data_IF_742406275740
#
_entry.id   IF_742406275740
#
_cell.length_a   1.000
_cell.length_b   1.000
_cell.length_c   1.000
_cell.angle_alpha   90.00
_cell.angle_beta   90.00
_cell.angle_gamma   90.00
#
_symmetry.space_group_name_H-M   'P 1'
#
loop_
_entity.id
_entity.type
_entity.pdbx_description
1 polymer ?
#
# COMPACT_ATOMS: atom_id res chain seq x y z
N UNK A 1 -17.15 -30.58 7.45
CA UNK A 1 -16.73 -29.21 7.08
C UNK A 1 -17.00 -29.45 5.49
N UNK A 2 -18.61 -29.05 4.65
CA UNK A 2 -18.63 -29.34 3.43
C UNK A 2 -17.63 -28.30 2.21
N UNK A 3 -16.78 -28.70 1.81
CA UNK A 3 -15.83 -27.96 0.42
C UNK A 3 -17.51 -28.38 -0.41
N UNK A 4 -18.40 -27.00 -0.35
CA UNK A 4 -18.97 -26.42 -2.00
C UNK A 4 -18.04 -26.64 -2.82
N UNK A 5 -17.65 -27.72 -3.59
CA UNK A 5 -17.11 -27.24 -4.98
C UNK A 5 -18.32 -27.02 -5.46
N UNK A 6 -18.56 -25.42 -6.15
CA UNK A 6 -19.51 -24.96 -6.58
C UNK A 6 -19.37 -25.69 -7.74
N UNK A 7 -19.64 -26.60 -8.83
CA UNK A 7 -19.57 -26.95 -10.11
C UNK A 7 -19.90 -25.20 -10.61
N UNK A 8 -18.64 -25.38 -11.39
CA UNK A 8 -18.71 -23.53 -12.14
C UNK A 8 -20.05 -24.29 -13.74
N UNK A 9 -20.60 -25.56 -13.75
CA UNK A 9 -21.15 -25.51 -14.84
C UNK A 9 -22.79 -24.51 -14.38
N UNK A 10 -23.19 -25.70 -13.24
CA UNK A 10 -24.25 -24.49 -12.47
C UNK A 10 -24.47 -23.48 -12.40
N UNK A 11 -23.60 -22.73 -12.22
CA UNK A 11 -22.99 -21.32 -12.04
C UNK A 11 -23.04 -20.42 -13.15
N UNK A 12 -22.75 -21.22 -14.28
CA UNK A 12 -23.22 -20.65 -15.30
C UNK A 12 -24.90 -20.28 -16.32
N UNK A 13 -25.35 -21.53 -15.83
CA UNK A 13 -26.96 -22.12 -15.61
C UNK A 13 -27.86 -20.72 -15.33
N UNK A 14 -27.38 -20.33 -14.11
CA UNK A 14 -27.83 -18.83 -13.77
C UNK A 14 -27.60 -17.53 -14.53
N UNK A 15 -26.86 -17.54 -15.81
CA UNK A 15 -26.64 -16.64 -16.65
C UNK A 15 -27.47 -16.29 -17.52
N UNK A 16 -28.76 -16.66 -17.43
CA UNK A 16 -30.17 -16.42 -17.52
C UNK A 16 -30.78 -15.52 -17.06
N UNK A 17 -30.16 -14.89 -15.68
CA UNK A 17 -30.94 -14.05 -14.69
C UNK A 17 -29.97 -12.91 -14.81
N UNK A 18 -30.03 -12.21 -14.54
CA UNK A 18 -29.01 -10.86 -14.30
C UNK A 18 -27.99 -11.02 -12.88
N UNK A 19 -26.91 -10.79 -13.55
CA UNK A 19 -25.51 -11.75 -12.79
C UNK A 19 -25.45 -10.49 -11.67
N UNK A 20 -25.00 -9.84 -10.96
CA UNK A 20 -23.90 -8.71 -10.35
C UNK A 20 -22.51 -9.54 -10.31
N UNK A 21 -21.66 -9.53 -11.12
CA UNK A 21 -20.06 -9.15 -11.60
C UNK A 21 -19.37 -8.02 -10.70
N UNK A 22 -18.59 -8.30 -9.70
CA UNK A 22 -17.32 -7.35 -9.05
C UNK A 22 -15.96 -7.37 -9.51
N UNK A 23 -15.77 -6.59 -10.28
CA UNK A 23 -14.00 -6.50 -10.54
C UNK A 23 -13.54 -5.42 -9.44
N UNK A 24 -12.51 -6.46 -9.18
CA UNK A 24 -11.47 -5.59 -7.70
C UNK A 24 -9.90 -6.14 -8.23
N UNK A 25 -9.27 -5.54 -9.50
CA UNK A 25 -8.49 -5.83 -10.20
C UNK A 25 -7.09 -5.33 -9.75
N UNK A 26 -6.24 -5.33 -9.35
CA UNK A 26 -4.83 -4.65 -8.68
C UNK A 26 -4.54 -4.51 -10.23
N UNK A 27 -3.51 -3.20 -10.19
CA UNK A 27 -2.45 -2.92 -11.35
C UNK A 27 -1.50 -4.15 -11.98
N UNK A 28 -1.72 -4.47 -12.62
CA UNK A 28 -0.05 -5.06 -13.86
C UNK A 28 0.86 -4.00 -14.24
N UNK A 29 1.73 -4.05 -12.83
CA UNK A 29 2.59 -2.94 -12.29
C UNK A 29 3.64 -3.18 -13.70
N UNK A 30 3.62 -1.81 -14.31
CA UNK A 30 4.77 -1.63 -15.07
C UNK A 30 3.86 -1.82 -16.66
N UNK A 31 2.61 -2.12 -16.85
CA UNK A 31 1.57 -2.39 -17.95
C UNK A 31 0.49 -1.67 -18.07
N UNK A 32 -0.37 -1.87 -17.12
CA UNK A 32 -1.78 -1.67 -16.46
C UNK A 32 -2.25 -1.36 -15.91
N UNK A 33 -3.00 0.07 -15.34
CA UNK A 33 -3.40 0.54 -14.45
C UNK A 33 -4.64 -0.51 -13.54
N UNK A 34 -5.10 -0.03 -12.43
CA UNK A 34 -6.57 -1.19 -12.11
C UNK A 34 -7.71 -0.48 -13.17
N UNK A 35 -7.84 0.67 -13.00
CA UNK A 35 -8.60 0.88 -14.03
C UNK A 35 -9.00 0.45 -15.26
N UNK A 36 -7.82 0.33 -16.22
CA UNK A 36 -7.45 0.41 -17.57
C UNK A 36 -7.83 -1.69 -17.54
N UNK A 37 -7.57 -1.83 -16.42
CA UNK A 37 -7.67 -3.72 -16.42
C UNK A 37 -8.91 -3.87 -15.91
N UNK A 38 -9.51 -3.22 -15.43
CA UNK A 38 -11.01 -3.68 -15.03
C UNK A 38 -12.24 -3.30 -16.28
N UNK A 39 -11.82 -1.71 -16.54
CA UNK A 39 -12.59 -1.78 -17.87
C UNK A 39 -12.37 -2.40 -19.05
N UNK A 40 -11.44 -2.96 -19.30
CA UNK A 40 -11.34 -4.11 -20.09
C UNK A 40 -11.82 -5.73 -20.20
N UNK A 41 -11.89 -5.97 -19.14
CA UNK A 41 -12.66 -7.42 -18.45
C UNK A 41 -13.86 -6.59 -18.83
N UNK A 42 -14.41 -5.98 -17.91
CA UNK A 42 -16.05 -5.41 -18.46
C UNK A 42 -16.77 -5.35 -19.62
N UNK A 43 -15.61 -4.75 -20.51
CA UNK A 43 -16.19 -4.50 -21.87
C UNK A 43 -16.05 -5.98 -22.43
N UNK A 44 -15.66 -6.77 -22.25
CA UNK A 44 -15.74 -8.14 -22.31
C UNK A 44 -16.93 -9.14 -21.76
N UNK A 45 -16.87 -8.67 -20.66
CA UNK A 45 -17.65 -9.55 -19.97
C UNK A 45 -19.63 -9.09 -20.71
N UNK A 46 -19.32 -7.47 -20.73
CA UNK A 46 -20.98 -7.46 -21.27
C UNK A 46 -21.34 -7.65 -22.68
N UNK A 47 -19.81 -7.68 -23.38
CA UNK A 47 -20.23 -8.17 -24.78
C UNK A 47 -20.79 -9.28 -24.83
N UNK A 48 -20.84 -10.41 -24.19
CA UNK A 48 -20.90 -11.65 -23.52
C UNK A 48 -22.72 -12.18 -23.06
N UNK A 49 -22.53 -10.93 -21.86
CA UNK A 49 -23.66 -11.14 -21.11
C UNK A 49 -24.24 -9.78 -21.00
N UNK A 50 -24.66 -8.92 -21.73
CA UNK A 50 -25.39 -7.79 -21.97
C UNK A 50 -26.04 -7.32 -21.08
N UNK A 51 -26.83 -8.44 -20.12
CA UNK A 51 -27.47 -7.98 -19.06
C UNK A 51 -27.32 -7.98 -17.77
N UNK A 52 -25.97 -8.19 -17.57
CA UNK A 52 -24.97 -8.58 -16.49
C UNK A 52 -24.96 -6.69 -15.63
N UNK A 53 -24.49 -7.02 -14.67
CA UNK A 53 -24.46 -5.60 -13.80
C UNK A 53 -23.03 -6.05 -13.36
N UNK A 54 -22.26 -5.13 -14.17
CA UNK A 54 -20.58 -5.17 -13.39
C UNK A 54 -20.08 -3.69 -13.11
N UNK A 55 -19.80 -4.39 -11.44
CA UNK A 55 -19.15 -3.10 -10.55
C UNK A 55 -17.71 -3.18 -11.00
N UNK A 56 -17.08 -1.97 -11.21
CA UNK A 56 -15.51 -1.55 -10.92
C UNK A 56 -15.41 -1.17 -9.77
N UNK A 57 -14.36 -1.83 -9.15
CA UNK A 57 -13.81 -1.30 -7.85
C UNK A 57 -12.71 -1.29 -8.10
N UNK A 58 -11.34 0.09 -8.22
CA UNK A 58 -10.14 0.08 -8.23
C UNK A 58 -9.19 -0.43 -7.15
N UNK A 59 -8.14 -1.49 -7.38
CA UNK A 59 -7.62 -1.71 -5.93
C UNK A 59 -6.63 -1.40 -6.51
N UNK A 60 -5.79 -0.94 -5.41
CA UNK A 60 -4.20 -1.44 -5.28
C UNK A 60 -3.59 -2.40 -4.09
N UNK A 61 -2.70 -2.65 -3.63
CA UNK A 61 -1.54 -3.34 -2.70
C UNK A 61 -1.09 -2.68 -1.48
N UNK A 62 -1.56 -1.17 -1.59
CA UNK A 62 -0.98 -0.31 -0.53
C UNK A 62 0.34 0.04 -0.79
N UNK A 63 1.16 -0.04 -2.28
CA UNK A 63 2.07 0.44 -3.24
C UNK A 63 2.28 1.62 -4.28
N UNK A 64 2.74 1.40 -5.36
CA UNK A 64 2.06 1.94 -6.45
C UNK A 64 0.73 1.86 -6.94
N UNK A 65 0.20 2.98 -7.22
CA UNK A 65 -1.31 2.80 -7.50
C UNK A 65 -1.91 3.29 -6.87
N UNK A 66 -1.75 3.20 -5.20
CA UNK A 66 -2.84 3.39 -3.86
C UNK A 66 -3.33 4.72 -4.19
N UNK A 67 -2.06 5.84 -4.61
CA UNK A 67 -2.62 7.34 -4.58
C UNK A 67 -3.68 7.57 -5.59
N UNK A 68 -3.73 7.09 -6.84
CA UNK A 68 -4.61 7.53 -7.96
C UNK A 68 -5.87 6.38 -7.82
N UNK A 69 -5.81 5.27 -7.13
CA UNK A 69 -6.96 4.53 -6.39
C UNK A 69 -7.68 5.42 -5.95
N UNK A 70 -7.80 6.30 -4.41
CA UNK A 70 -7.89 6.88 -3.87
C UNK A 70 -7.92 8.01 -4.38
N UNK A 71 -7.42 8.88 -4.78
CA UNK A 71 -8.46 10.10 -5.61
C UNK A 71 -9.21 9.83 -6.71
N UNK A 72 -9.63 8.53 -7.53
CA UNK A 72 -10.74 8.37 -8.00
C UNK A 72 -11.66 8.34 -7.89
N UNK A 73 -11.69 6.98 -6.36
CA UNK A 73 -12.69 7.14 -5.62
C UNK A 73 -13.47 8.76 -4.70
N UNK A 74 -12.29 9.01 -4.59
CA UNK A 74 -12.61 10.64 -3.83
C UNK A 74 -13.12 11.37 -4.31
N UNK A 75 -12.71 11.29 -5.97
CA UNK A 75 -12.79 12.55 -6.94
C UNK A 75 -12.23 13.73 -6.76
N UNK A 76 -11.05 13.35 -6.17
CA UNK A 76 -9.71 13.90 -5.42
C UNK A 76 -8.93 14.59 -6.83
N UNK A 77 -7.94 15.59 -6.04
CA UNK A 77 -6.75 16.24 -7.44
C UNK A 77 -5.41 15.91 -6.81
N UNK A 78 -4.21 15.80 -7.56
CA UNK A 78 -2.56 15.36 -7.15
C UNK A 78 -2.98 17.09 -6.83
N UNK A 79 -2.21 17.45 -5.85
CA UNK A 79 -1.19 18.51 -5.03
C UNK A 79 0.12 18.19 -5.77
N UNK A 80 0.42 19.44 -5.74
CA UNK A 80 2.29 19.46 -6.33
C UNK A 80 2.96 20.33 -5.83
N UNK A 81 4.34 20.35 -5.92
CA UNK A 81 4.73 21.00 -4.50
C UNK A 81 6.28 20.81 -4.73
N UNK A 82 7.36 21.52 -4.51
CA UNK A 82 8.71 20.96 -4.17
C UNK A 82 8.79 20.82 -2.76
N UNK A 83 9.77 19.92 -2.65
CA UNK A 83 10.36 19.29 -1.18
C UNK A 83 11.21 18.76 -1.10
N UNK A 84 11.97 18.52 0.04
CA UNK A 84 13.23 17.98 0.27
C UNK A 84 13.41 16.26 -0.29
N UNK A 85 14.12 15.93 -0.10
CA UNK A 85 14.50 14.52 -0.71
C UNK A 85 15.15 13.46 0.66
N UNK A 86 15.35 12.50 0.33
CA UNK A 86 16.15 11.74 1.46
C UNK A 86 17.11 12.41 1.40
N UNK A 87 17.85 12.99 0.78
CA UNK A 87 19.38 13.41 1.02
C UNK A 87 19.05 15.00 1.04
N UNK A 88 17.90 15.76 1.40
CA UNK A 88 17.82 17.39 1.52
C UNK A 88 18.11 17.83 0.63
N UNK A 89 17.93 17.57 -1.07
CA UNK A 89 17.98 17.63 -1.93
C UNK A 89 15.71 18.24 -2.79
N UNK A 90 16.08 19.18 -2.75
CA UNK A 90 15.02 19.97 -3.17
C UNK A 90 14.40 19.36 -4.78
N UNK A 91 13.17 18.77 -4.84
CA UNK A 91 12.66 18.02 -5.78
C UNK A 91 11.22 18.38 -6.01
N UNK A 92 10.87 17.99 -7.36
CA UNK A 92 9.62 18.32 -7.13
C UNK A 92 8.78 16.65 -6.98
N UNK A 93 7.48 16.45 -6.27
CA UNK A 93 7.02 15.52 -5.91
C UNK A 93 5.24 15.92 -5.64
N UNK A 94 4.25 15.31 -5.17
CA UNK A 94 2.75 15.10 -5.18
C UNK A 94 2.13 14.75 -4.23
N UNK A 95 0.84 14.56 -3.88
CA UNK A 95 0.41 14.06 -3.14
C UNK A 95 -1.16 14.13 -3.52
N UNK A 96 -2.39 13.56 -2.82
CA UNK A 96 -3.83 13.86 -3.21
C UNK A 96 -4.22 14.51 -2.47
N UNK A 97 -5.36 15.26 -2.66
CA UNK A 97 -6.83 15.88 -1.68
C UNK A 97 -7.76 15.58 -2.49
N UNK A 98 -8.51 14.75 -1.28
CA UNK A 98 -10.04 14.19 -1.28
C UNK A 98 -10.96 15.96 -2.18
N UNK A 99 -12.02 15.57 -3.11
CA UNK A 99 -12.75 16.06 -3.67
C UNK A 99 -13.54 17.56 -2.32
N UNK A 100 -13.41 16.59 -1.17
CA UNK A 100 -14.36 18.10 -0.40
C UNK A 100 -13.35 18.61 0.18
N UNK A 101 -12.26 18.68 -0.01
CA UNK A 101 -10.93 19.36 0.25
C UNK A 101 -9.98 18.29 1.89
N UNK A 102 -10.79 17.71 2.59
CA UNK A 102 -10.72 17.31 3.62
C UNK A 102 -9.54 16.41 4.18
N UNK A 103 -9.67 15.68 2.97
CA UNK A 103 -8.56 14.10 3.26
C UNK A 103 -7.05 14.58 2.19
N UNK A 104 -6.04 14.32 2.93
CA UNK A 104 -5.27 14.11 2.13
C UNK A 104 -4.36 12.85 2.35
N UNK A 105 -3.79 12.02 0.78
CA UNK A 105 -3.34 10.92 0.76
C UNK A 105 -2.12 11.75 0.46
N UNK A 106 -1.05 10.49 1.06
CA UNK A 106 0.39 10.97 1.02
C UNK A 106 0.97 9.35 1.06
N UNK A 107 1.74 9.20 -0.33
CA UNK A 107 2.66 8.03 -0.13
C UNK A 107 4.13 8.69 0.15
N UNK A 108 4.79 8.17 1.04
CA UNK A 108 5.95 8.63 1.68
C UNK A 108 7.13 8.60 0.72
N UNK A 109 6.69 7.50 -0.07
CA UNK A 109 8.18 7.34 -1.40
C UNK A 109 7.95 8.26 -2.18
N UNK A 110 7.23 8.92 -2.66
CA UNK A 110 7.31 9.75 -3.28
C UNK A 110 8.23 10.69 -2.90
N UNK A 111 8.53 11.05 -1.94
CA UNK A 111 9.25 12.44 -1.70
C UNK A 111 10.84 11.46 -0.69
N UNK A 112 10.46 10.18 0.04
CA UNK A 112 11.10 10.12 1.20
C UNK A 112 11.55 8.38 0.80
N UNK A 113 11.50 8.22 -0.11
CA UNK A 113 11.74 6.31 -1.03
C UNK A 113 12.91 6.47 -1.59
N UNK A 114 13.14 4.99 -1.05
CA UNK A 114 14.34 4.59 -1.75
C UNK A 114 14.46 4.47 -3.22
N UNK A 115 13.41 4.52 -4.32
CA UNK A 115 13.49 4.89 -6.01
C UNK A 115 14.08 6.26 -5.94
N UNK A 116 13.72 7.26 -5.30
CA UNK A 116 14.98 8.36 -5.07
C UNK A 116 16.35 8.62 -5.22
N UNK A 117 16.71 7.07 -4.75
CA UNK A 117 18.40 7.33 -4.23
C UNK A 117 18.68 6.28 -5.55
N UNK A 118 20.13 7.08 -6.03
CA UNK A 118 21.42 6.23 -6.74
C UNK A 118 21.74 5.34 -5.64
N UNK A 119 22.27 4.16 -6.19
CA UNK A 119 23.15 3.17 -4.92
C UNK A 119 24.18 3.78 -4.24
N UNK A 120 24.87 5.16 -4.83
CA UNK A 120 25.69 5.40 -3.71
C UNK A 120 25.15 6.64 -2.82
N UNK A 121 24.26 6.76 -2.89
CA UNK A 121 23.70 7.74 -2.08
C UNK A 121 22.93 7.36 -1.04
N UNK A 122 22.32 6.08 -1.13
CA UNK A 122 21.87 4.78 -0.07
C UNK A 122 22.68 4.95 1.27
N UNK A 123 22.01 5.37 1.94
CA UNK A 123 22.61 5.38 3.51
C UNK A 123 21.60 5.82 4.38
N UNK A 124 21.17 5.09 5.36
CA UNK A 124 20.13 5.15 6.14
C UNK A 124 20.58 5.96 7.23
N UNK A 125 21.91 6.09 8.03
CA UNK A 125 22.15 6.67 8.91
C UNK A 125 22.34 8.58 8.28
N UNK A 126 22.13 8.85 7.23
CA UNK A 126 22.18 10.40 7.02
C UNK A 126 20.62 10.96 6.27
N UNK A 127 19.98 9.60 5.49
CA UNK A 127 18.52 9.98 4.92
C UNK A 127 17.53 10.31 5.91
N UNK A 128 16.24 10.85 5.48
CA UNK A 128 16.02 11.85 6.00
C UNK A 128 13.95 11.75 5.71
N UNK A 129 13.09 11.54 6.71
CA UNK A 129 12.03 11.96 6.30
C UNK A 129 11.23 13.32 6.10
N UNK A 130 12.46 14.34 6.06
CA UNK A 130 11.77 15.98 6.81
C UNK A 130 10.49 15.90 5.32
N UNK A 131 10.93 15.63 4.25
CA UNK A 131 10.01 15.90 2.77
C UNK A 131 8.58 15.33 3.20
N UNK A 132 8.53 13.93 3.72
CA UNK A 132 7.06 13.37 4.30
C UNK A 132 6.35 14.70 5.09
N UNK A 133 7.07 15.01 6.27
CA UNK A 133 6.63 16.23 7.12
C UNK A 133 6.22 17.40 6.03
N UNK A 134 7.25 18.19 5.24
CA UNK A 134 6.15 19.20 4.32
C UNK A 134 5.20 18.96 3.63
N UNK A 135 5.21 17.59 3.08
CA UNK A 135 3.78 16.83 2.48
C UNK A 135 2.56 17.47 3.09
N UNK A 136 2.46 16.55 4.84
CA UNK A 136 1.99 16.80 5.82
C UNK A 136 1.83 18.51 6.30
N UNK A 137 2.50 18.88 6.07
CA UNK A 137 2.48 20.55 6.36
C UNK A 137 1.56 21.59 5.60
N UNK A 138 2.09 20.98 4.41
CA UNK A 138 1.30 22.09 2.80
C UNK A 138 -0.15 21.12 3.11
N UNK A 139 -0.27 20.21 3.36
CA UNK A 139 -2.47 19.51 3.25
C UNK A 139 -2.16 20.15 4.61
N UNK A 140 -1.97 20.28 5.46
CA UNK A 140 -2.59 20.91 6.60
C UNK A 140 -3.02 22.56 6.42
N UNK A 141 -1.98 23.09 5.75
CA UNK A 141 -2.44 24.74 5.27
C UNK A 141 -3.38 24.92 4.60
N UNK A 142 -3.35 23.61 3.71
CA UNK A 142 -4.94 23.48 2.78
C UNK A 142 -5.73 23.31 3.17
N UNK A 143 -6.07 22.94 4.79
CA UNK A 143 -7.22 22.89 4.76
C UNK A 143 -7.57 20.97 5.59
N UNK A 144 -7.12 20.38 5.30
CA UNK A 144 -7.10 18.60 5.57
C UNK A 144 -6.97 18.22 6.86
N UNK A 145 -7.95 17.36 7.32
CA UNK A 145 -7.83 17.08 8.56
C UNK A 145 -7.99 15.97 8.82
N UNK A 146 -7.78 15.13 7.59
CA UNK A 146 -7.63 13.65 7.51
C UNK A 146 -6.44 13.46 6.65
N UNK A 147 -5.39 12.46 7.03
CA UNK A 147 -4.64 12.09 6.40
C UNK A 147 -4.85 10.71 6.32
N UNK A 148 -4.14 10.22 5.20
CA UNK A 148 -4.00 8.46 4.75
C UNK A 148 -2.58 8.64 4.01
N UNK A 149 -1.66 7.95 4.71
CA UNK A 149 -0.28 7.90 4.08
C UNK A 149 0.38 6.38 4.40
N UNK A 150 0.61 6.30 2.95
CA UNK A 150 1.11 4.69 2.14
C UNK A 150 2.72 5.06 3.19
N UNK A 151 3.45 4.19 3.89
CA UNK A 151 4.77 3.69 4.11
C UNK A 151 5.69 2.83 3.58
N UNK A 152 5.09 2.20 2.81
CA UNK A 152 6.20 1.49 2.12
C UNK A 152 7.03 1.90 0.68
N UNK A 153 8.36 1.58 1.02
CA UNK A 153 9.30 2.13 -0.06
C UNK A 153 10.21 2.69 0.68
N UNK A 154 10.09 2.86 1.71
CA UNK A 154 11.31 4.14 2.04
C UNK A 154 12.24 3.69 2.31
N UNK A 155 13.16 5.17 1.87
CA UNK A 155 14.89 4.75 2.27
C UNK A 155 15.39 5.16 3.41
N UNK A 156 14.50 5.70 4.56
CA UNK A 156 15.31 6.51 5.55
C UNK A 156 15.20 5.16 7.20
N UNK A 157 15.89 5.37 8.21
CA UNK A 157 15.60 4.82 9.29
C UNK A 157 15.77 5.71 10.68
N UNK A 158 15.67 7.28 10.09
CA UNK A 158 15.44 7.78 11.26
C UNK A 158 14.28 8.24 12.16
N UNK A 159 13.94 7.40 12.48
CA UNK A 159 12.46 6.95 13.51
C UNK A 159 11.47 8.06 13.35
N UNK A 160 11.60 8.64 11.95
CA UNK A 160 10.22 9.69 11.51
C UNK A 160 10.91 10.99 12.32
N UNK A 161 12.16 11.43 12.55
CA UNK A 161 12.21 12.45 13.46
C UNK A 161 12.66 13.95 12.29
N UNK A 162 12.86 13.64 11.13
CA UNK A 162 13.16 14.25 9.93
C UNK A 162 11.62 15.26 9.56
N UNK A 163 10.24 13.63 9.93
CA UNK A 163 8.72 14.04 9.61
C UNK A 163 8.58 14.84 10.61
N UNK A 164 8.72 15.09 12.10
CA UNK A 164 8.53 15.99 12.80
C UNK A 164 9.39 17.29 12.93
N UNK A 165 10.05 17.15 12.80
CA UNK A 165 11.41 18.23 12.31
C UNK A 165 10.77 19.03 11.90
N UNK A 166 10.12 18.86 10.20
CA UNK A 166 9.28 19.72 9.42
C UNK A 166 8.14 20.35 9.27
N UNK A 167 7.63 19.27 11.00
CA UNK A 167 6.14 19.74 11.15
C UNK A 167 6.41 20.45 12.72
N UNK A 168 7.78 21.34 13.04
CA UNK A 168 8.25 21.99 13.95
C UNK A 168 8.63 21.57 15.60
N UNK A 169 8.83 20.17 15.62
CA UNK A 169 9.13 19.79 16.44
C UNK A 169 11.01 19.63 16.14
N UNK A 170 11.69 19.62 17.26
CA UNK A 170 13.22 20.09 17.40
C UNK A 170 13.86 18.60 19.14
N UNK A 171 14.95 18.49 18.19
CA UNK A 171 15.29 17.34 19.28
C UNK A 171 16.71 17.51 19.74
N UNK A 172 17.31 17.58 21.15
CA UNK A 172 18.40 17.99 21.44
C UNK A 172 19.29 16.98 22.26
N UNK A 173 20.27 16.82 22.77
CA UNK A 173 21.18 16.13 22.83
C UNK A 173 21.50 16.30 24.47
N UNK A 174 21.77 15.75 25.20
CA UNK A 174 22.52 15.56 27.01
C UNK A 174 23.11 17.02 26.94
N UNK A 175 24.01 17.60 25.49
CA UNK A 175 23.92 19.02 26.37
C UNK A 175 23.23 20.11 26.21
N UNK A 176 22.24 19.67 25.39
CA UNK A 176 21.40 20.53 25.11
C UNK A 176 21.67 21.11 23.34
N UNK A 177 22.35 20.67 22.74
CA UNK A 177 22.93 21.15 21.53
C UNK A 177 21.85 21.00 20.41
N UNK A 178 21.04 21.31 19.41
CA UNK A 178 19.84 20.98 18.60
C UNK A 178 20.76 19.83 17.82
N UNK A 179 19.51 19.05 17.43
CA UNK A 179 20.22 18.14 16.63
C UNK A 179 20.06 18.28 15.16
N UNK A 180 20.67 17.65 14.00
CA UNK A 180 20.40 18.01 12.91
C UNK A 180 19.26 16.89 12.22
N UNK A 181 19.20 16.16 10.92
CA UNK A 181 18.49 14.95 10.71
C UNK A 181 19.56 14.22 10.38
N UNK A 182 18.68 12.72 10.01
CA UNK A 182 19.01 11.55 9.98
C UNK A 182 19.06 10.15 10.79
N UNK A 183 19.85 8.91 10.44
CA UNK A 183 19.39 7.56 11.38
C UNK A 183 20.70 8.16 12.57
N UNK A 184 21.73 8.61 11.76
CA UNK A 184 22.77 8.52 13.02
C UNK A 184 22.58 9.48 14.14
N UNK A 185 21.65 10.51 13.99
CA UNK A 185 21.69 11.45 15.33
C UNK A 185 20.47 10.71 16.39
N UNK A 186 19.47 9.81 16.09
CA UNK A 186 18.69 9.12 16.47
C UNK A 186 18.80 8.28 18.20
N UNK A 187 20.14 8.38 18.43
CA UNK A 187 20.86 7.56 19.43
C UNK A 187 21.23 8.63 20.49
N UNK A 188 21.26 9.79 19.86
CA UNK A 188 21.67 10.90 20.40
C UNK A 188 20.53 11.95 21.35
N UNK A 189 19.48 11.66 21.09
CA UNK A 189 18.27 12.56 21.45
C UNK A 189 18.24 12.34 22.96
N UNK A 190 18.04 13.44 23.61
CA UNK A 190 17.93 12.74 25.43
C UNK A 190 16.46 14.12 25.49
N UNK A 191 16.06 14.94 24.66
CA UNK A 191 15.15 15.71 24.60
C UNK A 191 14.37 16.09 23.39
N UNK A 192 13.01 16.05 23.50
CA UNK A 192 11.72 16.61 22.52
C UNK A 192 11.50 17.55 22.95
N UNK A 193 11.68 18.82 21.73
CA UNK A 193 10.91 20.30 21.80
C UNK A 193 9.73 20.24 21.45
N UNK A 194 8.15 20.29 21.51
CA UNK A 194 6.89 20.42 20.57
C UNK A 194 6.41 21.30 21.15
N UNK A 195 7.18 23.07 21.41
CA UNK A 195 5.79 24.22 21.40
C UNK A 195 5.70 24.56 20.12
N UNK A 196 6.85 24.58 19.17
CA UNK A 196 6.75 25.16 17.86
C UNK A 196 5.67 24.40 17.11
N UNK A 197 5.33 23.09 17.50
CA UNK A 197 4.72 22.43 16.26
C UNK A 197 3.82 23.05 15.47
N UNK A 198 3.16 22.36 14.69
CA UNK A 198 2.46 22.82 13.75
C UNK A 198 1.23 22.56 14.44
N UNK A 199 0.39 24.27 14.62
CA UNK A 199 -0.95 24.15 15.16
C UNK A 199 -2.08 23.51 15.26
N UNK A 200 -2.35 23.07 13.35
CA UNK A 200 -3.14 22.37 12.73
C UNK A 200 -2.94 20.82 13.36
N UNK A 201 -2.04 20.49 13.69
CA UNK A 201 -1.37 18.79 14.11
C UNK A 201 -2.67 18.72 15.30
N UNK A 202 -3.33 19.29 16.00
CA UNK A 202 -4.24 18.95 17.37
C UNK A 202 -5.08 18.78 16.94
N UNK A 203 -6.02 19.02 15.34
CA UNK A 203 -7.15 18.43 14.98
C UNK A 203 -6.82 17.19 14.32
N UNK A 204 -5.67 16.89 13.59
CA UNK A 204 -5.65 16.59 12.74
C UNK A 204 -5.74 14.70 13.12
N UNK A 205 -6.16 13.92 11.92
CA UNK A 205 -6.17 12.15 12.21
C UNK A 205 -5.58 11.65 10.94
N UNK A 206 -4.41 10.94 11.63
CA UNK A 206 -3.75 9.59 10.65
C UNK A 206 -4.19 8.13 10.91
N UNK A 207 -4.65 8.01 9.02
CA UNK A 207 -4.45 6.43 9.35
C UNK A 207 -2.82 6.14 8.51
N UNK A 208 -2.33 5.22 8.40
CA UNK A 208 -1.50 4.81 8.11
C UNK A 208 -1.36 3.26 7.79
N UNK A 209 -1.16 3.34 6.32
CA UNK A 209 -1.14 2.29 5.51
C UNK A 209 0.04 1.28 5.47
N UNK A 210 0.40 0.52 6.33
CA UNK A 210 0.95 -0.32 7.06
C UNK A 210 0.89 -1.87 6.85
N UNK A 211 1.32 -2.97 6.40
CA UNK A 211 1.40 -4.27 6.07
C UNK A 211 2.43 -5.37 6.55
N UNK A 212 3.47 -4.56 7.12
CA UNK A 212 4.59 -5.31 8.08
C UNK A 212 4.17 -4.92 9.85
N UNK A 213 4.65 -6.15 10.28
CA UNK A 213 4.14 -6.28 12.21
C UNK A 213 5.54 -6.09 12.55
N UNK A 214 6.15 -5.56 11.92
CA UNK A 214 8.25 -5.66 12.88
C UNK A 214 7.88 -3.95 13.85
N UNK A 215 8.45 -4.79 15.13
CA UNK A 215 8.20 -4.30 16.47
C UNK A 215 9.35 -3.00 15.73
N UNK A 216 9.52 -1.69 16.96
CA UNK A 216 10.60 -0.65 16.25
C UNK A 216 11.65 -0.90 16.49
N UNK A 217 12.58 -1.74 17.60
CA UNK A 217 13.83 -2.11 17.67
C UNK A 217 13.79 -3.41 17.47
N UNK A 218 15.07 -3.81 17.97
CA UNK A 218 15.55 -5.52 18.24
C UNK A 218 15.53 -6.29 17.19
N UNK A 219 15.86 -8.00 17.17
CA UNK A 219 16.05 -8.90 15.96
C UNK A 219 15.30 -8.50 15.27
N UNK A 220 13.76 -8.10 15.36
CA UNK A 220 12.86 -7.90 14.32
C UNK A 220 12.11 -6.44 13.88
N UNK A 221 12.85 -5.81 14.67
CA UNK A 221 13.18 -4.46 14.54
C UNK A 221 13.27 -3.50 12.62
N UNK A 222 12.78 -2.35 13.03
CA UNK A 222 13.17 -1.88 11.79
C UNK A 222 14.56 -1.61 10.89
N UNK A 223 15.45 -2.11 12.26
CA UNK A 223 17.30 -1.87 11.43
C UNK A 223 17.34 -3.07 11.30
N UNK A 224 17.27 -4.07 11.93
CA UNK A 224 17.93 -5.85 11.38
C UNK A 224 17.33 -6.07 10.02
N UNK A 225 15.67 -5.79 9.95
CA UNK A 225 15.04 -6.27 9.09
C UNK A 225 15.03 -5.24 7.37
N UNK A 226 15.23 -4.16 8.26
CA UNK A 226 14.92 -3.60 6.60
C UNK A 226 16.34 -2.17 6.21
N UNK A 227 17.41 -1.85 6.82
CA UNK A 227 18.07 -0.83 6.83
C UNK A 227 19.42 -1.64 5.89
N UNK A 228 19.30 -2.71 5.54
CA UNK A 228 20.54 -3.41 5.07
C UNK A 228 19.88 -3.02 3.11
N UNK A 229 18.49 -2.97 3.14
CA UNK A 229 18.56 -2.85 1.82
C UNK A 229 18.40 -0.99 1.43
N UNK A 230 18.45 -0.38 2.38
CA UNK A 230 18.61 1.46 2.69
C UNK A 230 20.38 1.61 1.92
N UNK A 231 20.90 0.49 2.58
CA UNK A 231 22.62 0.78 2.52
C UNK A 231 22.86 0.41 3.59
N UNK A 232 22.55 0.24 4.67
CA UNK A 232 23.28 -0.08 5.95
C UNK A 232 24.30 -1.22 5.87
N UNK A 233 25.42 -1.41 6.78
CA UNK A 233 26.46 -2.64 7.05
C UNK A 233 26.00 -2.95 8.77
N UNK A 234 26.88 -3.90 8.74
CA UNK A 234 26.24 -4.63 10.00
C UNK A 234 26.17 -3.72 11.55
N UNK A 235 27.41 -2.64 10.89
CA UNK A 235 28.24 -1.49 11.93
C UNK A 235 26.63 -0.67 12.08
N UNK A 236 26.48 -0.08 11.50
CA UNK A 236 25.30 0.73 10.84
C UNK A 236 23.77 0.43 11.44
N UNK A 237 23.40 -1.14 11.02
CA UNK A 237 22.25 -1.68 11.41
C UNK A 237 22.69 -1.63 13.38
N UNK A 238 23.43 -2.08 14.06
CA UNK A 238 23.93 -2.38 15.34
C UNK A 238 23.39 -0.58 15.99
N UNK A 239 24.01 0.29 14.85
CA UNK A 239 24.41 1.35 15.42
C UNK A 239 22.60 1.68 15.77
N UNK A 240 21.86 1.53 14.39
CA UNK A 240 20.35 1.91 14.47
C UNK A 240 19.41 1.79 15.13
N UNK A 241 19.61 0.05 15.43
CA UNK A 241 18.73 -0.60 16.54
C UNK A 241 19.20 0.46 18.24
N UNK A 242 20.09 -0.05 18.56
CA UNK A 242 20.65 0.93 19.86
C UNK A 242 20.32 2.42 19.36
N UNK A 243 20.09 2.88 19.06
CA UNK A 243 19.87 4.56 19.07
C UNK A 243 18.19 4.15 18.72
N UNK A 244 17.14 3.22 18.31
CA UNK A 244 15.98 3.18 18.29
C UNK A 244 15.56 3.05 19.33
N UNK A 245 16.34 2.21 20.48
CA UNK A 245 15.68 1.54 21.52
C UNK A 245 16.41 2.80 22.20
N UNK A 246 17.19 3.30 22.38
CA UNK A 246 17.55 4.63 22.67
C UNK A 246 16.34 5.71 23.19
N UNK A 247 15.92 5.83 22.26
CA UNK A 247 15.10 6.97 21.50
C UNK A 247 13.59 6.64 21.47
N UNK A 248 13.31 5.37 21.74
CA UNK A 248 12.01 5.07 22.23
C UNK A 248 11.65 5.43 23.81
N UNK A 249 12.62 5.04 24.58
CA UNK A 249 12.51 5.44 25.54
C UNK A 249 11.91 7.36 26.15
N UNK A 250 12.79 7.52 25.12
CA UNK A 250 12.62 9.24 25.08
C UNK A 250 11.14 9.35 24.75
N UNK A 251 10.60 9.06 23.66
CA UNK A 251 9.73 8.98 23.08
C UNK A 251 8.44 8.75 24.25
N UNK A 252 8.50 7.56 25.09
CA UNK A 252 7.71 7.42 26.05
C UNK A 252 7.69 8.06 27.21
N UNK A 253 8.76 8.44 27.33
CA UNK A 253 9.08 9.85 28.48
C UNK A 253 7.64 11.10 28.08
N UNK A 254 8.44 11.64 26.86
CA UNK A 254 7.56 13.05 26.20
C UNK A 254 6.32 12.48 25.88
N UNK A 255 5.59 11.58 25.57
CA UNK A 255 4.17 11.01 24.75
C UNK A 255 3.25 10.37 25.87
N UNK A 256 4.18 9.61 27.12
CA UNK A 256 3.25 8.58 27.72
C UNK A 256 3.08 7.14 26.99
N UNK A 257 3.64 6.88 25.74
CA UNK A 257 2.94 5.64 24.75
C UNK A 257 4.38 5.04 24.46
N UNK A 258 4.45 3.86 24.83
CA UNK A 258 5.08 2.92 24.72
C UNK A 258 5.29 2.09 23.33
N UNK A 259 6.13 2.28 22.38
CA UNK A 259 6.02 1.97 20.85
C UNK A 259 6.51 0.66 20.68
N UNK A 260 7.65 0.17 21.54
CA UNK A 260 8.58 -0.63 20.94
C UNK A 260 8.54 -1.89 20.72
N UNK A 261 7.26 -2.73 21.41
CA UNK A 261 6.73 -3.66 20.66
C UNK A 261 4.96 -3.30 20.34
N UNK A 262 4.96 -2.30 19.80
CA UNK A 262 3.64 -1.84 19.01
C UNK A 262 3.59 -2.78 17.46
N UNK A 263 3.17 -3.31 16.97
CA UNK A 263 2.99 -4.33 15.67
C UNK A 263 3.01 -2.78 14.38
N UNK A 264 4.33 -3.26 13.59
CA UNK A 264 4.52 -2.07 12.59
C UNK A 264 4.48 -0.99 13.18
N UNK A 265 5.49 -0.63 14.27
CA UNK A 265 6.50 0.61 14.63
C UNK A 265 7.53 0.71 13.90
N UNK A 266 7.91 -0.46 13.93
CA UNK A 266 9.01 -0.23 12.99
C UNK A 266 9.26 0.05 11.38
N UNK A 267 7.97 -0.04 10.64
CA UNK A 267 7.48 -0.12 9.69
C UNK A 267 8.86 1.32 9.04
N UNK A 268 8.84 1.55 7.84
CA UNK A 268 9.72 2.32 7.41
C UNK A 268 10.65 3.91 7.83
N UNK A 269 11.18 2.76 8.46
CA UNK A 269 12.38 2.91 9.49
C UNK A 269 12.21 3.62 10.89
N UNK A 270 10.90 2.84 11.48
CA UNK A 270 10.40 3.42 12.77
C UNK A 270 9.59 4.54 12.56
N UNK A 271 9.46 5.29 10.98
CA UNK A 271 8.17 6.16 11.13
C UNK A 271 6.58 5.66 11.38
N UNK A 272 6.09 4.35 11.12
CA UNK A 272 5.16 3.77 11.86
C UNK A 272 5.20 4.14 13.41
N UNK A 273 5.78 3.88 14.00
CA UNK A 273 6.30 4.21 15.74
C UNK A 273 5.85 5.22 15.75
N UNK A 274 6.48 6.45 15.32
CA UNK A 274 6.40 7.91 15.79
C UNK A 274 4.94 8.25 14.66
N UNK A 275 4.33 8.03 13.93
CA UNK A 275 2.98 8.29 13.56
C UNK A 275 1.94 8.09 14.97
N UNK A 276 2.22 6.78 14.95
CA UNK A 276 1.78 6.49 16.38
C UNK A 276 1.61 6.89 17.42
N UNK A 277 2.79 7.56 17.87
CA UNK A 277 3.64 8.08 19.25
C UNK A 277 2.89 9.82 19.19
N UNK A 278 3.45 10.50 18.16
CA UNK A 278 3.10 11.70 17.98
C UNK A 278 1.77 12.56 17.30
N UNK A 279 1.24 11.67 16.52
CA UNK A 279 0.05 11.63 15.92
C UNK A 279 -1.20 10.99 16.51
N UNK A 280 -1.00 9.93 16.90
CA UNK A 280 -2.22 9.30 17.32
C UNK A 280 -3.02 8.54 16.16
N UNK A 281 -1.42 8.51 15.14
CA UNK A 281 -2.01 7.58 13.83
C UNK A 281 -3.12 6.02 14.13
N UNK A 282 -3.95 5.98 13.67
CA UNK A 282 -3.95 4.12 13.27
C UNK A 282 -3.21 3.74 12.54
N UNK A 283 -2.55 2.77 12.44
CA UNK A 283 -1.76 1.36 11.65
C UNK A 283 -2.73 0.39 11.39
N UNK A 284 -3.10 0.92 10.22
CA UNK A 284 -3.86 -0.41 9.25
C UNK A 284 -3.19 -1.18 8.39
N UNK A 285 -3.46 -2.41 7.95
CA UNK A 285 -3.38 -3.09 6.37
C UNK A 285 -4.26 -2.13 5.62
N UNK A 286 -2.80 -1.73 4.78
CA UNK A 286 -2.74 -1.25 3.24
C UNK A 286 -4.25 -1.83 2.24
N UNK A 287 -4.26 -3.02 2.20
CA UNK A 287 -5.38 -3.94 1.69
C UNK A 287 -6.60 -3.39 2.65
N UNK A 288 -6.69 -3.42 3.78
CA UNK A 288 -7.96 -3.25 4.55
C UNK A 288 -8.61 -1.93 4.09
N UNK A 289 -7.65 -0.91 4.58
CA UNK A 289 -7.63 0.24 4.22
C UNK A 289 -8.51 0.67 2.81
N UNK A 290 -7.69 0.09 1.79
CA UNK A 290 -8.24 0.13 0.42
C UNK A 290 -10.02 -0.60 -0.37
N UNK A 291 -9.96 -1.67 0.65
CA UNK A 291 -11.47 -1.98 0.37
C UNK A 291 -12.71 -1.04 1.14
N UNK A 292 -11.96 -0.58 2.42
CA UNK A 292 -12.75 0.46 2.66
C UNK A 292 -13.31 1.57 1.86
N UNK A 293 -11.90 2.43 1.85
CA UNK A 293 -11.89 3.35 1.04
C UNK A 293 -13.09 3.35 -0.27
N UNK A 294 -12.62 2.15 -0.92
CA UNK A 294 -13.33 1.65 -1.94
C UNK A 294 -14.77 1.43 -2.38
N UNK A 295 -15.29 1.04 -0.75
CA UNK A 295 -16.99 0.53 -0.85
C UNK A 295 -16.56 -0.65 -1.27
N UNK A 296 -16.14 -1.40 -1.22
CA UNK A 296 -15.79 -2.81 -1.88
C UNK A 296 -17.17 -3.52 -0.68
N UNK A 297 -16.65 -3.60 0.29
CA UNK A 297 -17.70 -4.32 1.24
C UNK A 297 -19.32 -4.43 0.88
N UNK A 298 -19.57 -3.00 0.88
CA UNK A 298 -21.11 -2.49 0.48
C UNK A 298 -20.98 -3.30 -1.31
N UNK A 299 -20.40 -3.00 -2.13
CA UNK A 299 -20.56 -3.69 -3.47
C UNK A 299 -20.22 -4.92 -3.63
N UNK A 300 -19.95 -6.21 -2.65
CA UNK A 300 -19.87 -7.19 -2.66
C UNK A 300 -21.03 -7.95 -2.47
N UNK A 301 -21.68 -6.88 -1.50
CA UNK A 301 -23.51 -7.64 -1.38
C UNK A 301 -24.29 -7.74 -2.49
N UNK A 302 -24.47 -9.59 -2.49
CA UNK A 302 -25.37 -9.98 -3.24
C UNK A 302 -24.33 -10.24 -4.94
N UNK A 303 -23.18 -10.14 -4.41
CA UNK A 303 -22.81 -10.04 -5.93
C UNK A 303 -23.03 -11.70 -6.08
N UNK A 304 -23.00 -12.43 -7.35
CA UNK A 304 -22.70 -13.46 -7.96
C UNK A 304 -21.34 -14.22 -8.30
N UNK A 305 -20.16 -13.11 -8.45
CA UNK A 305 -18.47 -13.66 -8.98
C UNK A 305 -17.76 -11.76 -8.42
N UNK A 306 -16.35 -12.11 -7.66
CA UNK A 306 -15.69 -11.53 -7.84
C UNK A 306 -14.42 -11.90 -8.92
N UNK A 307 -14.00 -11.21 -9.50
CA UNK A 307 -12.94 -10.94 -10.52
C UNK A 307 -11.56 -10.53 -9.71
N UNK A 308 -11.04 -10.93 -9.44
CA UNK A 308 -10.00 -10.46 -9.07
C UNK A 308 -8.31 -10.05 -9.27
N UNK A 309 -7.35 -9.91 -9.68
CA UNK A 309 -6.11 -9.98 -10.18
C UNK A 309 -4.93 -8.90 -9.90
N UNK A 310 -3.78 -9.05 -10.14
CA UNK A 310 -2.37 -8.79 -10.07
C UNK A 310 -1.71 -9.48 -11.20
N UNK A 311 -0.38 -8.79 -11.15
CA UNK A 311 0.36 -8.81 -12.19
C UNK A 311 1.42 -10.53 -11.77
N UNK A 312 2.16 -10.26 -10.80
CA UNK A 312 2.16 -11.55 -10.08
C UNK A 312 1.39 -12.57 -9.50
N UNK A 313 0.54 -13.81 -9.37
CA UNK A 313 -0.05 -14.11 -8.45
C UNK A 313 0.80 -15.51 -7.48
N UNK A 314 1.45 -15.28 -6.13
CA UNK A 314 1.66 -16.88 -5.79
C UNK A 314 0.99 -16.71 -3.92
N UNK A 315 1.99 -17.80 -3.58
CA UNK A 315 1.92 -17.95 -1.98
C UNK A 315 1.81 -16.76 -1.40
N UNK A 316 2.37 -15.73 -1.51
CA UNK A 316 2.44 -14.78 -1.23
C UNK A 316 1.44 -13.68 -1.09
N UNK A 317 0.33 -14.13 -1.97
CA UNK A 317 -0.66 -13.05 -2.14
C UNK A 317 -1.90 -13.32 -1.36
N UNK A 318 -1.83 -14.23 -0.38
CA UNK A 318 -2.06 -14.89 0.90
C UNK A 318 -1.84 -14.44 1.82
N UNK A 319 -0.77 -14.05 1.94
CA UNK A 319 -0.47 -13.27 3.25
C UNK A 319 -0.66 -12.09 3.59
N UNK A 320 -2.18 -11.07 3.52
CA UNK A 320 -2.07 -10.21 3.82
C UNK A 320 -2.64 -9.19 2.61
N UNK A 321 -2.00 -9.47 1.21
CA UNK A 321 -2.05 -8.95 0.17
C UNK A 321 -3.75 -8.87 0.33
N UNK A 322 -4.16 -7.57 -0.72
CA UNK A 322 -5.64 -7.35 -1.17
C UNK A 322 -6.32 -8.23 -1.49
N UNK A 323 -5.65 -8.97 -2.47
CA UNK A 323 -6.15 -10.39 -3.79
C UNK A 323 -6.22 -11.70 -2.34
N UNK A 324 -5.35 -11.64 -1.65
CA UNK A 324 -5.74 -12.69 -0.47
C UNK A 324 -6.85 -12.28 0.18
N UNK A 325 -6.98 -11.53 1.05
CA UNK A 325 -8.42 -10.20 1.24
C UNK A 325 -9.55 -10.60 0.66
N UNK A 326 -9.54 -10.19 -0.73
CA UNK A 326 -10.78 -10.16 -1.13
C UNK A 326 -11.19 -12.05 -1.54
N UNK A 327 -9.92 -12.87 -1.73
CA UNK A 327 -10.66 -14.12 -1.81
C UNK A 327 -11.53 -14.72 -0.07
N UNK A 328 -10.56 -14.17 0.63
CA UNK A 328 -11.27 -14.49 1.86
C UNK A 328 -12.67 -13.47 2.27
N UNK A 329 -12.91 -12.87 2.29
CA UNK A 329 -14.22 -11.72 2.29
C UNK A 329 -15.42 -12.71 0.99
N UNK A 330 -14.46 -12.89 -0.39
CA UNK A 330 -15.68 -13.85 -0.91
C UNK A 330 -15.90 -15.59 -0.64
N UNK A 331 -15.07 -16.05 0.14
CA UNK A 331 -15.47 -17.38 0.75
C UNK A 331 -16.20 -17.19 1.99
N UNK A 332 -16.05 -16.04 3.16
CA UNK A 332 -16.98 -15.96 3.96
C UNK A 332 -18.56 -15.60 3.30
N UNK A 333 -18.51 -14.80 2.51
CA UNK A 333 -19.81 -14.94 1.93
C UNK A 333 -20.70 -15.99 0.87
N UNK A 334 -19.81 -17.17 0.26
CA UNK A 334 -20.34 -17.97 -0.17
C UNK A 334 -20.02 -17.39 -1.97
N UNK A 335 -19.30 -16.25 -2.09
CA UNK A 335 -19.29 -15.82 -3.28
C UNK A 335 -18.02 -16.07 -3.82
N UNK A 336 -18.28 -17.03 -5.42
CA UNK A 336 -16.98 -17.28 -6.28
C UNK A 336 -15.68 -16.48 -6.43
N UNK A 337 -14.50 -16.67 -6.62
CA UNK A 337 -13.64 -15.55 -6.49
C UNK A 337 -12.49 -16.30 -7.97
N UNK A 338 -12.61 -15.88 -9.06
CA UNK A 338 -11.78 -15.75 -10.07
C UNK A 338 -10.44 -14.79 -10.17
N UNK A 339 -9.27 -15.14 -10.38
CA UNK A 339 -7.84 -14.62 -10.24
C UNK A 339 -7.45 -14.38 -12.16
N UNK A 340 -7.25 -13.17 -12.28
CA UNK A 340 -6.46 -12.43 -13.35
C UNK A 340 -5.16 -12.59 -13.22
N UNK A 341 -4.11 -12.76 -13.91
CA UNK A 341 -3.11 -12.86 -13.63
C UNK A 341 -1.48 -12.75 -14.91
N UNK A 342 -0.91 -11.79 -14.81
CA UNK A 342 -0.07 -11.86 -15.54
C UNK A 342 1.13 -13.41 -15.37
N UNK A 343 1.20 -13.48 -14.57
CA UNK A 343 1.86 -14.58 -14.16
C UNK A 343 1.75 -15.49 -12.83
N UNK A 344 1.55 -16.92 -12.66
CA UNK A 344 0.99 -17.66 -11.70
C UNK A 344 1.84 -18.33 -11.11
N UNK A 345 2.11 -18.85 -10.05
CA UNK A 345 2.73 -19.53 -9.53
C UNK A 345 2.16 -20.57 -8.27
N UNK A 346 2.79 -21.60 -7.85
CA UNK A 346 1.95 -22.00 -6.40
C UNK A 346 0.47 -22.25 -6.52
N UNK A 347 -0.14 -22.63 -8.45
CA UNK A 347 -1.35 -22.75 -8.51
C UNK A 347 -2.46 -23.75 -7.67
N UNK A 348 -1.55 -24.83 -7.37
CA UNK A 348 -2.50 -25.96 -6.38
C UNK A 348 -2.71 -25.03 -5.18
N UNK A 349 -1.69 -24.39 -4.57
CA UNK A 349 -1.61 -24.07 -2.86
C UNK A 349 -2.48 -22.74 -3.39
N UNK A 350 -2.98 -22.14 -4.62
CA UNK A 350 -3.62 -20.81 -4.58
C UNK A 350 -5.48 -21.26 -4.98
N UNK A 351 -5.38 -22.88 -5.32
CA UNK A 351 -6.38 -23.48 -5.63
C UNK A 351 -6.73 -24.29 -4.82
N UNK A 352 -6.12 -24.66 -3.43
CA UNK A 352 -7.03 -25.12 -2.15
C UNK A 352 -7.45 -24.24 -1.52
N UNK A 353 -6.26 -22.74 -1.15
CA UNK A 353 -7.07 -21.63 -0.63
C UNK A 353 -8.40 -20.99 -0.98
N UNK A 354 -8.94 -21.62 -2.13
CA UNK A 354 -10.23 -21.44 -2.64
C UNK A 354 -10.57 -20.58 -3.67
N UNK A 355 -9.85 -20.19 -4.56
CA UNK A 355 -9.80 -19.70 -5.71
C UNK A 355 -10.60 -20.53 -6.54
N UNK A 356 -12.06 -19.67 -7.14
CA UNK A 356 -12.60 -20.72 -8.54
C UNK A 356 -11.94 -21.06 -9.41
N UNK A 357 -11.16 -19.70 -9.95
CA UNK A 357 -10.54 -20.15 -10.99
C UNK A 357 -8.91 -19.03 -10.87
N UNK A 358 -8.10 -19.15 -11.66
CA UNK A 358 -6.77 -18.90 -11.77
C UNK A 358 -6.47 -18.67 -12.87
N UNK A 359 -6.48 -17.57 -13.58
CA UNK A 359 -6.31 -17.60 -15.32
C UNK A 359 -5.13 -16.48 -15.89
N UNK A 360 -4.21 -16.96 -15.97
CA UNK A 360 -2.74 -16.11 -16.55
C UNK A 360 -3.16 -15.99 -18.02
N UNK A 361 -3.06 -14.46 -18.33
CA UNK A 361 -2.82 -13.55 -19.54
C UNK A 361 -1.75 -13.67 -20.06
N UNK A 362 -1.01 -14.14 -19.42
CA UNK A 362 0.30 -14.54 -20.45
C UNK A 362 0.74 -16.19 -20.65
N UNK A 363 0.57 -16.81 -21.69
CA UNK A 363 0.88 -18.28 -21.96
C UNK A 363 2.49 -18.17 -21.69
N UNK A 364 3.15 -19.06 -20.77
CA UNK A 364 4.08 -19.46 -20.46
C UNK A 364 4.80 -19.75 -22.26
N UNK A 365 5.83 -19.36 -22.40
CA UNK A 365 6.97 -19.28 -23.69
C UNK A 365 6.11 -18.72 -24.80
N UNK A 366 4.54 -18.11 -25.04
CA UNK A 366 4.30 -17.45 -26.17
C UNK A 366 4.91 -16.04 -26.57
N UNK A 367 5.23 -15.38 -25.52
CA UNK A 367 6.39 -14.23 -25.96
C UNK A 367 7.34 -13.82 -24.83
N UNK A 368 8.28 -12.82 -25.17
CA UNK A 368 8.75 -12.42 -24.06
C UNK A 368 8.05 -11.73 -23.11
N UNK A 369 8.50 -11.50 -21.82
CA UNK A 369 7.72 -10.83 -20.53
C UNK A 369 7.84 -9.73 -21.33
N UNK A 370 8.71 -8.82 -22.09
CA UNK A 370 8.93 -7.29 -22.02
C UNK A 370 7.85 -7.15 -23.23
N UNK A 371 7.52 -7.48 -24.05
CA UNK A 371 6.66 -7.77 -25.26
C UNK A 371 4.94 -7.62 -24.26
N UNK A 372 4.74 -9.07 -23.14
CA UNK A 372 3.69 -9.12 -23.07
C UNK A 372 3.21 -8.01 -21.86
N UNK A 373 4.07 -6.98 -21.57
CA UNK A 373 3.75 -6.13 -20.75
C UNK A 373 3.53 -4.98 -21.34
N UNK A 374 3.87 -4.68 -22.84
CA UNK A 374 3.07 -3.79 -23.47
C UNK A 374 1.76 -3.18 -23.34
N UNK A 375 1.34 -1.59 -23.04
CA UNK A 375 -0.27 -1.74 -22.92
C UNK A 375 -1.43 -2.39 -23.66
N UNK A 376 -1.14 -2.29 -24.50
CA UNK A 376 -1.93 -2.77 -26.02
C UNK A 376 -2.12 -4.18 -25.97
N UNK A 377 -0.83 -5.10 -25.97
CA UNK A 377 -0.70 -6.11 -25.94
C UNK A 377 -1.56 -6.63 -24.30
N UNK A 378 -1.15 -6.21 -23.29
CA UNK A 378 -1.64 -6.79 -21.78
C UNK A 378 -2.96 -6.57 -22.12
N UNK A 379 -3.48 -5.54 -22.54
CA UNK A 379 -5.31 -5.14 -22.73
C UNK A 379 -6.09 -6.19 -23.32
N UNK A 380 -5.13 -6.70 -24.83
CA UNK A 380 -5.75 -7.85 -25.52
C UNK A 380 -5.57 -9.21 -25.29
N UNK A 381 -4.34 -9.11 -24.35
CA UNK A 381 -4.37 -10.82 -23.72
C UNK A 381 -5.08 -10.81 -22.70
N UNK A 382 -5.36 -10.35 -21.78
CA UNK A 382 -6.48 -9.83 -20.86
C UNK A 382 -8.24 -10.36 -21.11
N UNK A 383 -8.46 -9.47 -22.28
CA UNK A 383 -9.64 -9.80 -23.50
C UNK A 383 -10.17 -11.33 -23.50
N UNK A 384 -9.09 -11.89 -24.06
CA UNK A 384 -8.51 -13.14 -24.94
C UNK A 384 -9.12 -13.82 -23.76
N UNK A 385 -8.12 -14.10 -22.78
CA UNK A 385 -8.36 -14.87 -21.43
C UNK A 385 -9.84 -14.80 -21.10
N UNK A 386 -10.66 -13.49 -21.17
CA UNK A 386 -11.76 -13.41 -20.34
C UNK A 386 -12.90 -14.37 -21.48
N UNK A 387 -12.18 -13.57 -22.78
CA UNK A 387 -13.67 -14.38 -23.43
C UNK A 387 -13.22 -15.79 -23.58
N UNK A 388 -12.13 -16.47 -23.53
CA UNK A 388 -12.10 -18.02 -23.60
C UNK A 388 -12.15 -18.67 -22.43
N UNK A 389 -12.43 -17.91 -21.40
CA UNK A 389 -12.76 -18.19 -20.02
C UNK A 389 -14.27 -18.55 -20.02
N UNK A 390 -15.00 -17.69 -20.52
CA UNK A 390 -16.54 -17.65 -20.52
C UNK A 390 -16.91 -18.31 -21.60
N UNK A 391 -16.27 -18.43 -22.68
CA UNK A 391 -16.55 -19.83 -23.82
C UNK A 391 -16.59 -21.10 -23.62
N UNK A 392 -15.22 -21.65 -22.41
CA UNK A 392 -15.26 -22.83 -21.91
C UNK A 392 -16.48 -23.39 -21.08
N UNK A 393 -17.29 -22.53 -20.41
CA UNK A 393 -17.93 -22.59 -19.70
C UNK A 393 -19.13 -22.23 -19.83
N UNK A 394 -19.47 -21.95 -21.02
CA UNK A 394 -20.44 -21.72 -21.67
C UNK A 394 -20.83 -22.87 -22.45
N UNK A 395 -19.69 -23.89 -23.01
CA UNK A 395 -19.84 -24.68 -24.07
C UNK A 395 -19.64 -26.38 -22.80
N UNK A 396 -19.93 -26.30 -22.10
CA UNK A 396 -19.99 -27.02 -20.82
C UNK A 396 -21.57 -27.54 -20.49
N UNK A 397 -22.49 -27.83 -21.63
CA UNK A 397 -23.49 -28.37 -21.71
C UNK A 397 -23.81 -29.80 -22.46
#
# INVERSE_FOLDING_TARGET
MLHIYIDLSTFFSLFAKQMKIILAIDSFKGSLTSLEAEQAVAETIIQHFPKSIVSLIPIADGGEGTLSVLLHVSRGNYQYLQAHNPCMEIIPTQYGISADKQTAYIEMAAISGLPLLKEHQKNPMKTTTFGTGELIKDALEKGCTHFIIGIGGSATNDAGTGMLQALGYRFYDKAGKELGTGGEVIGKIARIESSNRHPLLANAHFTVACDVQNPFYGPQGAAHVFARQKGANNEMIQQLDEGMKAFAQVIQQHTGKDISQLPGSGAAGGLGGCLAAFMNADLKSGAELLLQATGFYDCIANANLIITGEGKIDKQSLMGKITGKILEEGKQRGIPVIALTGLAEDIDLLKKAGFAGIHPITEAGFQPLKEAMKPAIAKRNLKDTVSRFISNYLNCD
#
